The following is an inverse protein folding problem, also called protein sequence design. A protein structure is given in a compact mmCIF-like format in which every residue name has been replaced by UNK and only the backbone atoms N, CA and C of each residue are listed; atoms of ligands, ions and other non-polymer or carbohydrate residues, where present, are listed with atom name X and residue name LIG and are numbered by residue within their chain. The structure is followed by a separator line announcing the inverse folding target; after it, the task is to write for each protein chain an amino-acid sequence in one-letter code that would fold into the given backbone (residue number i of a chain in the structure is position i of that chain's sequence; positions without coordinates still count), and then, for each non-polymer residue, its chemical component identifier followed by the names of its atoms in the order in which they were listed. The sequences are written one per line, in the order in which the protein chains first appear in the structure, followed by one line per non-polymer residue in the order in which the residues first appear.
data_IF_889553536621
#
_entry.id   IF_889553536621
#
_cell.length_a   1.000
_cell.length_b   1.000
_cell.length_c   1.000
_cell.angle_alpha   90.00
_cell.angle_beta   90.00
_cell.angle_gamma   90.00
#
_symmetry.space_group_name_H-M   'P 1'
#
loop_
_entity.id
_entity.type
_entity.pdbx_description
1 polymer ?
#
# COMPACT_ATOMS: atom_id res chain seq x y z
N UNK A 1 -4.22 -11.79 30.11
CA UNK A 1 -2.63 -12.28 29.06
C UNK A 1 -2.12 -11.43 29.02
N UNK A 2 -2.50 -10.16 28.34
CA UNK A 2 -1.49 -8.94 28.23
C UNK A 2 -1.01 -8.97 29.34
N UNK A 3 -1.04 -8.47 30.45
CA UNK A 3 -0.26 -7.65 31.07
C UNK A 3 0.91 -8.93 31.82
N UNK A 4 0.45 -10.13 31.52
CA UNK A 4 1.60 -10.89 31.95
C UNK A 4 2.83 -11.22 31.11
N UNK A 5 2.44 -10.37 29.80
CA UNK A 5 3.69 -10.75 28.68
C UNK A 5 4.54 -9.75 29.29
N UNK A 6 3.96 -8.34 29.37
CA UNK A 6 4.97 -7.26 30.01
C UNK A 6 5.97 -7.02 30.42
N UNK A 7 6.24 -7.70 32.21
CA UNK A 7 7.86 -8.28 32.33
C UNK A 7 8.81 -8.89 31.49
N UNK A 8 8.43 -9.48 30.57
CA UNK A 8 8.99 -10.73 30.27
C UNK A 8 9.46 -10.08 28.23
N UNK A 9 8.30 -9.09 28.10
CA UNK A 9 8.28 -8.70 26.72
C UNK A 9 8.91 -7.24 26.44
N UNK A 10 8.92 -6.33 27.42
CA UNK A 10 8.76 -4.95 27.37
C UNK A 10 9.66 -4.81 26.50
N UNK A 11 9.53 -3.74 25.39
CA UNK A 11 10.54 -3.18 24.77
C UNK A 11 11.19 -4.34 24.00
N UNK A 12 10.43 -5.68 23.15
CA UNK A 12 11.15 -6.52 22.67
C UNK A 12 10.41 -6.48 21.50
N UNK A 13 9.32 -6.59 21.37
CA UNK A 13 8.57 -6.92 20.18
C UNK A 13 8.34 -6.17 18.94
N UNK A 14 9.37 -6.36 17.77
CA UNK A 14 9.31 -5.80 16.42
C UNK A 14 8.19 -5.53 15.84
N UNK A 15 6.93 -6.46 15.68
CA UNK A 15 6.01 -5.77 15.26
C UNK A 15 4.46 -6.64 15.95
N UNK A 16 3.61 -5.58 15.91
CA UNK A 16 2.53 -6.20 16.80
C UNK A 16 1.38 -5.63 15.45
N UNK A 17 0.44 -7.17 15.07
CA UNK A 17 -0.74 -7.04 14.36
C UNK A 17 -1.85 -7.58 15.37
N UNK A 18 -2.93 -6.69 15.37
CA UNK A 18 -4.08 -6.94 16.09
C UNK A 18 -5.45 -7.05 14.98
N UNK A 19 -6.37 -7.86 15.52
CA UNK A 19 -7.66 -7.83 14.81
C UNK A 19 -8.75 -7.56 15.54
N UNK A 20 -9.02 -6.44 16.39
CA UNK A 20 -9.93 -6.79 17.53
C UNK A 20 -11.16 -6.89 17.45
N UNK A 21 -12.47 -6.70 18.19
CA UNK A 21 -13.87 -6.80 17.63
C UNK A 21 -14.01 -5.21 16.74
N UNK A 22 -15.08 -5.56 16.10
CA UNK A 22 -15.22 -4.44 15.41
C UNK A 22 -16.25 -3.27 16.29
N UNK A 23 -17.16 -4.19 16.87
CA UNK A 23 -18.28 -3.21 17.21
C UNK A 23 -19.31 -3.11 16.65
N UNK A 24 -19.74 -4.24 15.16
CA UNK A 24 -20.37 -3.91 14.36
C UNK A 24 -21.66 -4.18 14.74
N UNK A 25 -21.75 -4.56 16.09
CA UNK A 25 -23.39 -5.24 16.97
C UNK A 25 -24.06 -6.12 15.73
N UNK A 26 -22.78 -6.59 14.78
CA UNK A 26 -22.98 -8.38 14.29
C UNK A 26 -23.16 -9.63 15.52
N UNK A 27 -23.75 -9.66 16.21
CA UNK A 27 -23.36 -10.58 17.38
C UNK A 27 -22.50 -12.39 16.42
N UNK A 28 -21.55 -12.83 17.37
CA UNK A 28 -20.66 -13.78 16.47
C UNK A 28 -21.05 -14.05 18.23
N UNK A 29 -21.24 -15.27 18.06
CA UNK A 29 -21.45 -16.00 19.48
C UNK A 29 -20.53 -15.66 20.88
N UNK A 30 -19.77 -15.88 20.32
CA UNK A 30 -18.60 -15.64 21.46
C UNK A 30 -17.89 -14.09 21.87
N UNK A 31 -18.15 -12.81 20.99
CA UNK A 31 -17.53 -12.25 20.97
C UNK A 31 -18.81 -10.84 21.39
N UNK A 32 -18.87 -9.99 22.57
CA UNK A 32 -19.12 -8.79 22.84
C UNK A 32 -19.34 -7.78 21.49
N UNK A 33 -19.75 -7.84 20.52
CA UNK A 33 -19.78 -6.95 19.39
C UNK A 33 -20.60 -6.22 19.43
N UNK A 34 -21.34 -5.64 20.84
CA UNK A 34 -21.94 -4.71 21.04
C UNK A 34 -21.79 -3.58 22.16
N UNK A 35 -20.70 -3.37 22.29
CA UNK A 35 -20.26 -2.56 23.50
C UNK A 35 -20.90 -0.82 22.86
N UNK A 36 -21.51 -0.30 24.02
CA UNK A 36 -21.34 0.76 23.83
C UNK A 36 -20.20 1.54 23.62
N UNK A 37 -19.75 2.50 22.72
CA UNK A 37 -18.50 3.48 21.84
C UNK A 37 -17.78 3.50 23.12
N UNK A 38 -17.92 4.09 24.05
CA UNK A 38 -17.29 4.44 24.97
C UNK A 38 -16.78 3.94 25.84
N UNK A 39 -17.34 2.60 25.91
CA UNK A 39 -16.83 1.03 26.79
C UNK A 39 -15.97 0.37 25.83
N UNK A 40 -16.01 0.32 24.69
CA UNK A 40 -14.94 -0.03 23.33
C UNK A 40 -13.68 0.52 23.55
N UNK A 41 -13.94 2.03 23.71
CA UNK A 41 -12.71 2.78 23.72
C UNK A 41 -11.93 2.83 24.88
N UNK A 42 -12.44 2.78 26.21
CA UNK A 42 -11.66 2.76 27.26
C UNK A 42 -10.95 1.05 27.69
N UNK A 43 -11.56 0.08 26.90
CA UNK A 43 -11.10 -1.43 26.94
C UNK A 43 -9.80 -1.08 25.40
N UNK A 44 -9.53 -0.57 24.56
CA UNK A 44 -8.77 -0.69 23.69
C UNK A 44 -7.83 0.43 24.25
N UNK A 45 -8.02 1.41 25.31
CA UNK A 45 -6.92 1.87 25.85
C UNK A 45 -6.40 1.66 25.79
N UNK A 46 -6.73 0.85 27.21
CA UNK A 46 -5.45 0.14 28.35
C UNK A 46 -4.83 -0.96 27.50
N UNK A 47 -5.36 -2.00 26.45
CA UNK A 47 -4.73 -2.80 25.62
C UNK A 47 -3.58 -1.88 24.88
N UNK A 48 -4.08 -0.92 24.38
CA UNK A 48 -2.94 -0.23 23.64
C UNK A 48 -1.87 0.28 23.96
N UNK A 49 -1.57 1.12 25.13
CA UNK A 49 -1.03 1.48 26.28
C UNK A 49 -0.13 0.20 26.46
N UNK A 50 -0.72 -1.02 26.75
CA UNK A 50 0.71 -2.33 27.34
C UNK A 50 0.87 -2.98 25.53
N UNK A 51 0.23 -2.74 24.48
CA UNK A 51 1.03 -3.32 23.65
C UNK A 51 2.12 -2.63 22.96
N UNK A 52 1.87 -0.76 23.46
CA UNK A 52 2.83 0.04 22.99
C UNK A 52 4.09 -0.13 23.70
N UNK A 53 3.96 -0.37 25.23
CA UNK A 53 5.12 -1.11 26.38
C UNK A 53 5.93 -1.86 25.50
N UNK A 54 4.99 -3.14 25.10
CA UNK A 54 5.40 -4.45 24.37
C UNK A 54 6.82 -3.86 22.83
N UNK A 55 6.26 -3.07 22.60
CA UNK A 55 7.02 -2.86 21.12
C UNK A 55 8.63 -2.18 21.21
N UNK A 56 9.16 -2.61 20.40
CA UNK A 56 10.51 -2.27 21.23
C UNK A 56 11.19 -0.37 19.76
N UNK A 57 11.81 -0.15 20.15
CA UNK A 57 11.82 1.10 19.73
C UNK A 57 12.27 1.62 17.96
N UNK A 58 11.84 0.77 17.49
CA UNK A 58 11.52 0.42 15.86
C UNK A 58 11.02 -0.42 15.76
N UNK A 59 9.85 -0.65 16.06
CA UNK A 59 8.76 -1.58 16.23
C UNK A 59 7.95 -1.02 15.67
N UNK A 60 6.95 -1.57 14.66
CA UNK A 60 5.94 -1.33 13.92
C UNK A 60 4.51 -2.06 14.95
N UNK A 61 3.52 -0.94 14.60
CA UNK A 61 1.91 -1.44 15.12
C UNK A 61 0.99 -1.03 13.97
N UNK A 62 0.34 -2.71 13.81
CA UNK A 62 -0.78 -2.52 13.23
C UNK A 62 -2.36 -2.89 13.29
N UNK A 63 -3.44 -2.11 13.60
CA UNK A 63 -4.94 -2.65 13.47
C UNK A 63 -5.66 -2.47 12.50
N UNK A 64 -6.21 -3.69 12.30
CA UNK A 64 -7.52 -3.72 11.66
C UNK A 64 -8.66 -3.40 12.24
N UNK A 65 -9.66 -2.69 11.61
CA UNK A 65 -11.00 -2.53 12.09
C UNK A 65 -11.97 -2.13 10.96
N UNK A 66 -13.21 -1.88 10.98
CA UNK A 66 -14.00 -1.80 10.28
C UNK A 66 -14.40 -0.14 9.98
N UNK A 67 -15.34 0.53 9.34
CA UNK A 67 -15.84 1.93 9.33
C UNK A 67 -16.10 2.53 10.78
N UNK A 68 -17.17 1.51 11.77
CA UNK A 68 -17.96 2.03 13.04
C UNK A 68 -16.68 2.22 14.17
N UNK A 69 -15.66 1.90 13.90
CA UNK A 69 -14.29 2.38 14.97
C UNK A 69 -13.59 2.67 15.04
N UNK A 70 -12.76 2.60 13.56
CA UNK A 70 -11.22 3.30 12.53
C UNK A 70 -11.11 4.66 13.58
N UNK A 71 -11.87 5.74 13.22
CA UNK A 71 -11.67 6.97 13.19
C UNK A 71 -11.92 7.52 14.64
N UNK A 72 -12.19 6.95 15.51
CA UNK A 72 -11.98 7.08 17.18
C UNK A 72 -10.81 6.48 17.64
N UNK A 73 -10.29 5.30 17.05
CA UNK A 73 -8.92 4.46 17.24
C UNK A 73 -8.32 4.98 16.62
N UNK A 74 -8.14 5.53 15.29
CA UNK A 74 -7.11 6.48 14.96
C UNK A 74 -6.60 8.12 15.78
N UNK A 75 -7.49 8.23 16.36
CA UNK A 75 -7.36 9.78 17.37
C UNK A 75 -6.69 8.96 19.02
N UNK A 76 -7.06 7.88 19.12
CA UNK A 76 -6.79 7.38 20.35
C UNK A 76 -5.08 6.60 20.23
N UNK A 77 -4.71 6.56 19.26
CA UNK A 77 -3.80 5.64 19.00
C UNK A 77 -2.52 6.94 18.41
N UNK A 78 -3.31 8.40 18.11
CA UNK A 78 -2.54 9.34 18.19
C UNK A 78 -1.93 9.84 19.52
N UNK A 79 -2.70 9.38 20.43
CA UNK A 79 -2.47 10.39 21.77
C UNK A 79 -1.50 9.19 22.44
N UNK A 80 -1.52 8.01 21.75
CA UNK A 80 -0.87 6.84 22.23
C UNK A 80 0.73 6.62 21.69
N UNK A 81 0.84 6.66 20.70
CA UNK A 81 1.38 6.25 19.50
C UNK A 81 2.23 7.70 19.43
N UNK A 82 2.04 9.03 19.34
CA UNK A 82 2.07 10.21 19.03
C UNK A 82 1.71 10.34 17.44
N UNK A 83 0.91 11.72 17.15
CA UNK A 83 0.86 11.56 15.60
C UNK A 83 1.86 11.64 14.29
N UNK A 84 2.86 11.94 15.15
CA UNK A 84 4.36 12.04 14.01
C UNK A 84 4.75 10.24 13.62
N UNK A 85 3.96 9.64 14.52
CA UNK A 85 4.75 7.99 14.52
C UNK A 85 3.50 7.46 13.67
N UNK A 86 2.35 7.88 12.93
CA UNK A 86 1.74 7.13 12.01
C UNK A 86 2.25 7.53 10.80
N UNK A 87 2.34 5.91 10.50
CA UNK A 87 3.37 6.01 8.84
C UNK A 87 1.54 5.60 7.74
N UNK A 88 1.04 4.87 7.79
CA UNK A 88 0.05 5.12 6.89
C UNK A 88 -1.73 4.22 7.19
N UNK A 89 -2.78 4.43 6.59
CA UNK A 89 -3.88 4.51 6.56
C UNK A 89 -3.74 3.60 5.47
N UNK A 90 -4.70 2.11 5.58
CA UNK A 90 -4.55 1.21 4.25
C UNK A 90 -6.15 0.65 4.07
N UNK A 91 -6.65 1.40 3.14
CA UNK A 91 -7.88 0.73 2.87
C UNK A 91 -7.92 -0.79 1.92
N UNK A 92 -8.62 -1.42 3.16
CA UNK A 92 -8.18 -3.19 2.38
C UNK A 92 -9.96 -3.44 1.40
N UNK A 93 -10.33 -3.78 0.60
CA UNK A 93 -11.11 -4.09 -0.15
C UNK A 93 -11.49 -5.62 0.02
N UNK A 94 -12.58 -5.77 0.97
CA UNK A 94 -12.95 -7.02 1.13
C UNK A 94 -13.46 -7.69 -0.04
N UNK A 95 -14.02 -9.20 -0.14
CA UNK A 95 -14.60 -9.32 -1.17
C UNK A 95 -16.30 -9.38 -0.99
N UNK A 96 -17.18 -8.79 -1.64
CA UNK A 96 -18.35 -8.22 -1.57
C UNK A 96 -19.29 -9.57 -1.81
N UNK A 97 -19.60 -10.00 -1.21
CA UNK A 97 -20.75 -10.74 -1.18
C UNK A 97 -21.88 -10.43 -1.41
N UNK A 98 -22.26 -10.04 -3.02
CA UNK A 98 -23.30 -9.34 -3.17
C UNK A 98 -24.41 -9.46 -2.52
N UNK A 99 -24.58 -8.22 -1.34
CA UNK A 99 -26.11 -7.14 -1.02
C UNK A 99 -26.96 -8.16 -0.52
N UNK A 100 -26.34 -9.57 0.12
CA UNK A 100 -27.90 -9.87 1.61
C UNK A 100 -27.40 -9.09 2.55
N UNK A 101 -28.05 -8.23 3.20
CA UNK A 101 -27.80 -8.79 4.42
C UNK A 101 -27.45 -7.22 5.62
N UNK A 102 -27.23 -5.91 4.37
CA UNK A 102 -26.91 -4.10 4.80
C UNK A 102 -27.69 -3.69 4.96
N UNK A 103 -28.57 -3.62 5.59
CA UNK A 103 -29.63 -2.90 5.44
C UNK A 103 -30.19 -1.00 5.37
N UNK A 104 -28.47 -0.65 4.53
CA UNK A 104 -28.05 0.65 4.12
C UNK A 104 -28.66 1.17 2.84
N UNK A 105 -28.37 2.20 2.40
CA UNK A 105 -28.53 3.16 1.03
C UNK A 105 -27.33 2.50 0.62
N UNK A 106 -25.90 2.09 1.28
CA UNK A 106 -24.76 2.02 0.38
C UNK A 106 -24.60 0.54 1.57
N UNK A 107 -23.90 0.05 0.67
CA UNK A 107 -22.84 -1.42 0.76
C UNK A 107 -21.46 -1.10 1.34
N UNK A 108 -20.75 -1.38 2.68
CA UNK A 108 -20.14 -1.53 3.04
C UNK A 108 -19.06 -2.43 2.30
N UNK A 109 -17.91 -2.46 1.71
CA UNK A 109 -17.04 -3.18 0.73
C UNK A 109 -15.65 -2.97 1.47
N UNK A 110 -15.36 -1.98 2.11
CA UNK A 110 -13.73 -1.78 2.36
C UNK A 110 -13.57 -1.69 4.46
N UNK A 111 -12.57 -2.35 4.50
CA UNK A 111 -11.97 -2.58 6.08
C UNK A 111 -10.77 -1.38 6.11
N UNK A 112 -10.40 -1.41 7.48
CA UNK A 112 -8.94 -0.36 7.30
C UNK A 112 -8.06 -0.78 8.11
N UNK A 113 -6.83 -0.68 7.90
CA UNK A 113 -5.63 -1.12 8.61
C UNK A 113 -4.64 0.16 8.85
N UNK A 114 -4.58 0.62 10.38
CA UNK A 114 -3.49 1.98 10.68
C UNK A 114 -2.55 1.11 11.09
N UNK A 115 -1.46 1.60 10.75
CA UNK A 115 -0.04 1.91 10.75
C UNK A 115 0.21 2.50 11.59
N UNK A 116 1.49 2.44 12.45
CA UNK A 116 1.62 3.37 13.43
C UNK A 116 3.23 2.60 13.52
N UNK A 117 3.99 3.03 13.92
CA UNK A 117 6.00 2.86 14.14
C UNK A 117 6.11 3.93 15.87
N UNK A 118 7.07 3.04 16.37
CA UNK A 118 7.53 3.27 17.74
C UNK A 118 9.05 4.02 17.53
N UNK A 119 9.40 4.90 17.29
CA UNK A 119 10.68 5.83 16.81
C UNK A 119 10.94 5.97 15.40
N UNK A 120 11.73 5.32 14.94
CA UNK A 120 12.65 5.06 13.53
C UNK A 120 11.95 4.52 13.20
N UNK A 121 11.75 4.43 11.62
CA UNK A 121 11.89 3.04 10.92
C UNK A 121 13.12 2.48 10.83
N UNK A 122 12.87 0.90 10.88
CA UNK A 122 13.84 0.05 10.44
C UNK A 122 14.21 0.57 8.94
N UNK A 123 15.47 0.69 8.67
CA UNK A 123 15.87 0.85 7.55
C UNK A 123 14.93 0.05 6.02
N UNK A 124 15.49 0.43 5.08
CA UNK A 124 14.77 0.02 3.83
C UNK A 124 14.01 -1.53 4.52
N UNK A 125 12.74 -1.40 4.15
CA UNK A 125 11.81 -2.94 4.18
C UNK A 125 12.64 -3.82 3.11
N UNK A 126 12.74 -5.32 2.96
CA UNK A 126 13.18 -5.97 1.89
C UNK A 126 11.97 -6.34 1.18
N UNK A 127 12.54 -5.93 0.09
CA UNK A 127 11.43 -5.72 -1.41
C UNK A 127 11.18 -7.18 -1.71
N UNK A 128 9.63 -7.08 -1.73
CA UNK A 128 9.31 -8.18 -2.36
C UNK A 128 8.64 -8.34 -3.72
N UNK A 129 9.42 -8.62 -4.40
CA UNK A 129 9.01 -9.37 -5.70
C UNK A 129 7.91 -10.12 -6.09
N UNK A 130 6.51 -9.65 -6.45
CA UNK A 130 5.51 -10.80 -7.18
C UNK A 130 5.17 -10.25 -8.64
N UNK A 131 5.34 -11.32 -9.29
CA UNK A 131 5.50 -11.72 -10.63
C UNK A 131 4.19 -10.69 -10.83
N UNK A 132 4.47 -9.63 -11.89
CA UNK A 132 3.13 -8.96 -12.70
C UNK A 132 2.41 -10.14 -13.51
N UNK A 133 1.11 -9.93 -12.98
CA UNK A 133 -0.04 -10.47 -13.59
C UNK A 133 0.27 -10.09 -14.88
N UNK A 134 -0.21 -10.97 -16.19
CA UNK A 134 -0.07 -10.69 -17.71
C UNK A 134 -1.06 -9.53 -18.05
N UNK A 135 -1.97 -8.90 -16.73
CA UNK A 135 -3.04 -8.05 -17.33
C UNK A 135 -2.21 -6.63 -17.23
N UNK A 136 -1.17 -6.52 -16.25
CA UNK A 136 -0.52 -5.32 -16.35
C UNK A 136 0.29 -5.28 -17.02
N UNK A 137 1.21 -6.18 -16.75
CA UNK A 137 2.05 -6.41 -18.35
C UNK A 137 1.57 -5.67 -19.72
N UNK A 138 0.93 -6.36 -19.99
CA UNK A 138 -0.41 -5.97 -21.58
C UNK A 138 0.03 -4.23 -21.71
N UNK A 139 -0.08 -3.85 -20.74
CA UNK A 139 -0.38 -2.15 -20.52
C UNK A 139 0.82 -1.26 -21.10
N UNK A 140 1.83 -1.79 -21.18
CA UNK A 140 3.50 -1.79 -21.62
C UNK A 140 3.72 -2.44 -22.37
N UNK A 141 2.73 -2.26 -23.63
CA UNK A 141 2.96 -2.98 -25.18
C UNK A 141 3.60 -2.61 -26.37
N UNK A 142 4.30 -0.99 -25.75
CA UNK A 142 5.36 -0.03 -26.84
C UNK A 142 6.62 -0.19 -26.19
N UNK A 143 7.66 -0.81 -27.07
CA UNK A 143 8.78 -0.19 -27.13
C UNK A 143 9.72 0.78 -28.10
N UNK A 144 10.34 1.31 -27.85
CA UNK A 144 11.66 1.70 -28.76
C UNK A 144 12.37 0.70 -29.36
N UNK A 145 12.11 0.59 -31.00
CA UNK A 145 12.94 -0.15 -31.53
C UNK A 145 14.66 0.72 -31.98
N UNK A 146 14.49 1.82 -32.38
CA UNK A 146 15.54 2.81 -32.34
C UNK A 146 15.48 4.14 -31.67
N UNK A 147 16.51 4.38 -30.81
CA UNK A 147 16.78 5.57 -29.74
C UNK A 147 16.67 7.20 -30.62
N UNK A 148 17.52 6.89 -32.15
CA UNK A 148 17.66 8.10 -33.10
C UNK A 148 18.85 8.36 -32.79
N UNK A 149 19.21 9.77 -33.16
CA UNK A 149 20.19 10.53 -32.86
C UNK A 149 19.73 11.22 -31.01
N UNK A 150 20.63 10.90 -29.76
CA UNK A 150 20.82 11.70 -28.52
C UNK A 150 21.58 13.08 -28.57
N UNK A 151 20.98 13.80 -27.98
CA UNK A 151 21.68 15.13 -27.34
C UNK A 151 21.59 14.93 -25.63
N UNK A 152 22.42 15.25 -24.75
CA UNK A 152 22.89 15.99 -23.73
C UNK A 152 22.43 17.27 -23.80
N UNK A 153 20.81 17.21 -22.86
CA UNK A 153 20.92 18.30 -22.36
C UNK A 153 21.27 18.86 -21.04
N UNK A 154 21.43 17.94 -19.97
CA UNK A 154 21.57 17.84 -18.79
C UNK A 154 21.96 16.81 -17.84
N UNK A 155 23.06 17.54 -17.00
CA UNK A 155 23.67 16.52 -16.27
C UNK A 155 23.32 16.84 -14.91
N UNK A 156 23.16 16.40 -13.56
CA UNK A 156 23.10 16.46 -12.48
C UNK A 156 23.26 15.22 -11.39
N UNK A 157 23.95 15.58 -10.89
CA UNK A 157 23.79 14.82 -8.99
C UNK A 157 22.71 14.73 -8.34
N UNK A 158 21.90 13.23 -8.26
CA UNK A 158 20.92 12.91 -7.68
C UNK A 158 20.94 12.98 -6.20
N UNK A 159 20.03 13.94 -5.79
CA UNK A 159 20.00 13.91 -4.33
C UNK A 159 19.78 13.01 -3.17
N UNK A 160 19.11 11.51 -3.98
CA UNK A 160 19.04 10.54 -2.91
C UNK A 160 20.06 9.04 -2.67
N UNK A 161 20.86 9.37 -3.88
CA UNK A 161 21.30 7.99 -4.38
C UNK A 161 23.59 8.95 -4.45
N UNK A 162 23.58 10.12 -4.82
CA UNK A 162 25.10 10.81 -4.84
C UNK A 162 24.64 10.30 -6.33
N UNK A 163 24.53 9.49 -7.33
CA UNK A 163 24.83 8.74 -8.76
C UNK A 163 24.25 10.39 -9.51
N UNK A 164 24.91 10.22 -11.08
CA UNK A 164 25.01 11.08 -11.58
C UNK A 164 24.22 10.85 -12.98
N UNK A 165 23.10 11.60 -12.98
CA UNK A 165 21.49 11.71 -13.66
C UNK A 165 22.59 12.27 -14.91
N UNK A 166 21.75 11.41 -16.01
CA UNK A 166 22.04 12.46 -17.42
C UNK A 166 20.43 12.65 -18.29
N UNK A 167 20.28 13.29 -18.40
CA UNK A 167 18.95 13.95 -19.28
C UNK A 167 19.43 14.13 -20.99
N UNK A 168 18.59 13.19 -21.65
CA UNK A 168 18.78 13.24 -23.33
C UNK A 168 17.50 13.67 -23.91
N UNK A 169 17.50 14.59 -25.05
CA UNK A 169 16.72 14.79 -25.94
C UNK A 169 16.94 13.94 -26.89
N UNK A 170 16.35 13.25 -27.82
CA UNK A 170 16.26 12.25 -28.84
C UNK A 170 15.71 12.92 -29.96
N UNK A 171 16.00 12.41 -31.10
CA UNK A 171 15.10 12.64 -32.38
C UNK A 171 15.51 11.35 -33.26
N UNK A 172 14.38 11.45 -34.22
CA UNK A 172 14.15 10.25 -34.95
C UNK A 172 13.74 8.95 -34.23
N UNK A 173 13.47 8.64 -33.31
CA UNK A 173 13.12 8.22 -32.48
C UNK A 173 12.04 6.67 -32.89
N UNK A 174 12.18 5.79 -33.21
CA UNK A 174 11.36 4.78 -33.78
C UNK A 174 10.06 4.14 -32.56
N UNK A 175 9.36 3.99 -32.74
CA UNK A 175 8.97 3.11 -31.71
C UNK A 175 7.79 1.60 -32.31
N UNK A 176 7.72 1.22 -31.68
CA UNK A 176 7.17 -0.33 -32.31
C UNK A 176 6.10 -0.82 -30.89
N UNK A 177 5.28 -1.97 -31.76
CA UNK A 177 4.68 -2.57 -30.55
C UNK A 177 4.28 -4.13 -30.64
N UNK A 178 4.30 -4.21 -29.25
CA UNK A 178 4.04 -5.88 -29.12
C UNK A 178 3.09 -6.64 -29.26
N UNK A 179 2.53 -7.58 -30.54
CA UNK A 179 0.98 -7.75 -30.62
C UNK A 179 0.59 -8.80 -29.54
N UNK A 180 -0.39 -8.31 -29.49
CA UNK A 180 -1.44 -8.70 -28.32
C UNK A 180 -2.48 -9.83 -28.65
N UNK A 181 -2.24 -10.07 -30.19
CA UNK A 181 -2.95 -11.11 -30.57
C UNK A 181 -3.49 -12.29 -30.15
N UNK A 182 -4.14 -13.38 -29.90
CA UNK A 182 -4.46 -14.43 -29.57
C UNK A 182 -3.45 -14.59 -28.29
N UNK A 183 -3.47 -13.74 -27.35
CA UNK A 183 -3.22 -13.95 -25.87
C UNK A 183 -3.12 -14.91 -25.38
N UNK A 184 -4.21 -15.70 -25.18
CA UNK A 184 -4.58 -17.12 -24.23
C UNK A 184 -3.89 -18.15 -25.21
N UNK A 185 -2.62 -18.55 -26.16
CA UNK A 185 -2.15 -19.39 -27.14
C UNK A 185 -0.77 -18.91 -27.14
N UNK A 186 -0.73 -17.60 -27.23
CA UNK A 186 0.61 -17.39 -27.39
C UNK A 186 1.56 -16.61 -25.79
N UNK A 187 0.88 -16.65 -24.89
CA UNK A 187 1.12 -16.11 -23.36
C UNK A 187 2.76 -16.35 -23.25
N UNK A 188 2.70 -17.58 -23.01
CA UNK A 188 4.86 -17.96 -23.23
C UNK A 188 5.14 -16.60 -24.15
N UNK A 189 5.41 -16.96 -25.29
CA UNK A 189 5.77 -15.92 -26.11
C UNK A 189 5.95 -14.98 -26.62
N UNK A 190 4.57 -13.76 -25.75
CA UNK A 190 4.71 -12.79 -25.68
C UNK A 190 5.22 -12.14 -24.50
N UNK A 191 5.27 -13.19 -23.64
CA UNK A 191 6.40 -12.77 -22.42
C UNK A 191 7.67 -12.44 -22.79
N UNK A 192 7.79 -13.49 -23.41
CA UNK A 192 9.40 -13.61 -23.91
C UNK A 192 9.77 -12.27 -24.55
N UNK A 193 8.82 -12.00 -25.79
CA UNK A 193 9.16 -10.76 -26.77
C UNK A 193 8.91 -9.43 -25.05
N UNK A 194 8.06 -9.48 -24.37
CA UNK A 194 8.54 -8.01 -22.99
C UNK A 194 9.67 -8.54 -22.56
N UNK A 195 10.33 -9.80 -22.50
CA UNK A 195 11.64 -9.76 -21.73
C UNK A 195 12.87 -9.58 -22.35
N UNK A 196 12.56 -9.13 -23.99
CA UNK A 196 13.48 -9.20 -24.55
C UNK A 196 14.03 -7.26 -25.23
N UNK A 197 12.41 -6.99 -24.38
CA UNK A 197 12.41 -5.61 -24.79
C UNK A 197 12.25 -4.92 -23.54
N UNK A 198 12.58 -5.02 -22.41
CA UNK A 198 12.67 -4.70 -20.91
C UNK A 198 12.96 -3.64 -20.55
N UNK A 199 14.00 -3.29 -21.35
CA UNK A 199 14.72 -1.33 -20.73
C UNK A 199 13.99 -0.62 -21.85
N UNK A 200 13.16 -0.89 -22.94
CA UNK A 200 12.67 -0.03 -23.70
C UNK A 200 11.31 0.06 -23.69
N UNK A 201 10.73 -0.68 -22.70
CA UNK A 201 9.24 -0.54 -22.47
C UNK A 201 8.52 0.54 -22.30
N UNK A 202 7.59 1.21 -22.82
CA UNK A 202 6.54 1.66 -22.05
C UNK A 202 5.20 1.84 -22.01
N UNK A 203 4.26 2.51 -21.57
CA UNK A 203 2.68 2.30 -21.75
C UNK A 203 2.50 4.32 -22.67
N UNK A 204 1.83 3.53 -23.49
CA UNK A 204 1.18 4.73 -24.21
C UNK A 204 0.11 5.29 -23.46
N UNK A 205 -0.14 6.69 -23.30
CA UNK A 205 -0.94 7.29 -22.72
C UNK A 205 -1.62 8.28 -23.61
N UNK A 206 -2.92 8.06 -23.66
CA UNK A 206 -3.59 9.01 -24.67
C UNK A 206 -3.36 10.75 -23.76
N UNK A 207 -2.98 11.52 -24.96
CA UNK A 207 -2.73 12.94 -24.18
C UNK A 207 -4.32 13.56 -24.22
N UNK A 208 -4.91 13.75 -23.06
CA UNK A 208 -6.39 14.02 -23.69
C UNK A 208 -6.38 15.08 -24.35
N UNK A 209 -5.81 16.29 -23.91
CA UNK A 209 -5.75 17.63 -24.49
C UNK A 209 -4.00 18.02 -24.88
N UNK A 210 -3.58 18.51 -25.78
CA UNK A 210 -2.48 19.39 -25.72
C UNK A 210 -1.95 20.90 -24.87
N UNK A 211 -3.55 21.25 -24.54
CA UNK A 211 -3.47 22.48 -23.66
C UNK A 211 -3.14 22.07 -21.92
N UNK A 212 -3.44 21.10 -21.50
CA UNK A 212 -3.28 20.58 -20.36
C UNK A 212 -1.31 20.09 -19.87
N UNK A 213 -0.58 20.31 -20.47
CA UNK A 213 0.85 20.60 -20.56
C UNK A 213 1.37 21.66 -20.01
N UNK A 214 0.75 22.75 -20.68
CA UNK A 214 1.19 24.21 -20.75
C UNK A 214 1.60 24.87 -19.47
N UNK A 215 0.49 23.97 -18.08
CA UNK A 215 0.25 24.56 -16.86
C UNK A 215 0.73 23.43 -15.45
N UNK A 216 1.33 22.66 -15.58
CA UNK A 216 2.13 21.59 -14.93
C UNK A 216 3.52 22.10 -14.42
#
# INVERSE_FOLDING_TARGET
ALKALEPMYAGQVKCIYIDPPFNTGQAFEHYDDNLEHSIWLNLMNQRLRILHTLLETNGMFWIHLDDVEVHYCKVLLDEIFSRQNFVAHITYERSAVAGLGQGGYLVNTTEHILLYKKGALPGKTNLSYEELGFNIIKRYNRYISNFGDRTLIREFVAKSNDEIVRVYEHSGVEIESISLRDVKNRETEIRQEFIVHLDTLFRGNRVQKENEFQNA
#
